data_IF_161016494037
#
_entry.id   IF_161016494037
#
_cell.length_a   1.000
_cell.length_b   1.000
_cell.length_c   1.000
_cell.angle_alpha   90.00
_cell.angle_beta   90.00
_cell.angle_gamma   90.00
#
_symmetry.space_group_name_H-M   'P 1'
#
loop_
_entity.id
_entity.type
_entity.pdbx_description
1 polymer ?
#
# COMPACT_ATOMS: atom_id res chain seq x y z
N UNK A 1 -6.92 -4.20 20.72
CA UNK A 1 -6.11 -2.81 21.59
C UNK A 1 -4.19 -3.70 22.01
N UNK A 2 -3.52 -2.91 21.19
CA UNK A 2 -1.99 -3.31 21.82
C UNK A 2 -1.87 -2.30 22.85
N UNK A 3 -1.74 -3.06 23.88
CA UNK A 3 -1.61 -2.59 25.32
C UNK A 3 -0.13 -1.34 24.91
N UNK A 4 -0.08 -0.13 26.07
CA UNK A 4 0.87 0.53 26.24
C UNK A 4 0.86 1.38 24.86
N UNK A 5 1.07 1.23 23.56
CA UNK A 5 1.19 1.03 22.13
C UNK A 5 0.85 2.61 22.11
N UNK A 6 -0.02 3.38 22.20
CA UNK A 6 -0.53 4.89 22.07
C UNK A 6 0.44 5.77 23.16
N UNK A 7 0.74 5.74 23.98
CA UNK A 7 2.47 5.91 24.58
C UNK A 7 3.36 6.75 24.23
N UNK A 8 3.45 6.00 22.71
CA UNK A 8 4.99 6.13 21.38
C UNK A 8 4.35 7.05 20.58
N UNK A 9 2.89 7.71 20.13
CA UNK A 9 2.59 8.60 19.41
C UNK A 9 1.95 9.78 20.12
N UNK A 10 3.11 10.63 21.12
CA UNK A 10 2.64 11.55 22.01
C UNK A 10 2.52 12.92 20.92
N UNK A 11 3.41 13.11 19.80
CA UNK A 11 3.29 14.43 19.22
C UNK A 11 1.61 14.49 18.14
N UNK A 12 1.48 13.18 17.78
CA UNK A 12 0.26 12.77 17.23
C UNK A 12 -1.05 13.23 18.40
N UNK A 13 -1.02 13.04 19.80
CA UNK A 13 -2.08 13.20 20.37
C UNK A 13 -3.54 11.85 20.60
N UNK A 14 -2.57 11.09 20.49
CA UNK A 14 -3.87 9.53 19.84
C UNK A 14 -4.66 9.60 21.02
N UNK A 15 -4.08 9.32 22.34
CA UNK A 15 -5.17 8.80 23.14
C UNK A 15 -6.21 9.77 23.73
N UNK A 16 -6.10 11.48 22.88
CA UNK A 16 -7.41 12.27 23.04
C UNK A 16 -7.95 12.60 21.74
N UNK A 17 -7.67 11.78 20.81
CA UNK A 17 -8.06 11.91 19.33
C UNK A 17 -9.11 10.52 18.73
N UNK A 18 -10.15 10.56 18.06
CA UNK A 18 -10.68 9.84 17.21
C UNK A 18 -10.53 9.80 15.95
N UNK A 19 -9.27 9.28 15.60
CA UNK A 19 -8.63 9.38 14.47
C UNK A 19 -8.72 7.91 13.46
N UNK A 20 -10.16 7.86 12.96
CA UNK A 20 -10.17 6.81 12.01
C UNK A 20 -9.97 6.55 10.56
N UNK A 21 -9.03 7.06 10.73
CA UNK A 21 -8.76 7.29 9.13
C UNK A 21 -6.94 6.53 8.46
N UNK A 22 -6.58 5.35 9.39
CA UNK A 22 -5.70 4.45 9.43
C UNK A 22 -5.11 3.71 8.64
N UNK A 23 -6.94 3.92 7.37
CA UNK A 23 -6.53 3.11 6.52
C UNK A 23 -5.67 3.86 5.26
N UNK A 24 -6.23 5.43 5.63
CA UNK A 24 -5.29 6.51 4.63
C UNK A 24 -4.19 7.06 5.19
N UNK A 25 -3.99 7.59 6.26
CA UNK A 25 -3.01 7.82 7.06
C UNK A 25 -3.18 7.65 8.08
N UNK A 26 -1.85 7.05 9.31
CA UNK A 26 -1.92 6.62 10.27
C UNK A 26 -0.72 7.37 11.29
N UNK A 27 -1.32 7.80 12.37
CA UNK A 27 -0.11 8.66 13.18
C UNK A 27 1.48 7.82 12.65
N UNK A 28 2.62 8.60 13.12
CA UNK A 28 3.81 8.30 13.10
C UNK A 28 4.53 7.94 14.88
N UNK A 29 4.75 6.68 15.21
CA UNK A 29 5.72 6.92 16.07
C UNK A 29 6.52 7.99 16.70
N UNK A 30 6.95 8.11 17.39
CA UNK A 30 7.55 8.98 17.98
C UNK A 30 9.34 9.17 17.90
N UNK A 31 9.43 8.52 17.43
CA UNK A 31 10.78 7.49 17.08
C UNK A 31 11.11 7.86 15.80
N UNK A 32 10.02 8.32 14.51
CA UNK A 32 9.93 8.88 13.04
C UNK A 32 10.73 10.00 13.23
N UNK A 33 10.15 11.02 14.60
CA UNK A 33 10.94 12.11 14.34
C UNK A 33 12.39 12.23 14.72
N UNK A 34 12.87 11.24 15.29
CA UNK A 34 14.53 10.80 15.57
C UNK A 34 15.50 10.37 14.57
N UNK A 35 14.71 10.04 13.63
CA UNK A 35 15.25 9.50 12.43
C UNK A 35 15.09 10.70 11.33
N UNK A 36 14.27 11.78 11.17
CA UNK A 36 14.26 12.80 10.38
C UNK A 36 15.40 14.25 11.08
N UNK A 37 15.54 13.82 12.12
CA UNK A 37 17.11 14.64 13.22
C UNK A 37 18.27 13.84 12.64
N UNK A 38 18.02 12.82 12.35
CA UNK A 38 19.10 12.06 12.52
C UNK A 38 19.61 12.25 10.76
N UNK A 39 18.12 11.90 9.63
CA UNK A 39 19.15 12.73 8.32
C UNK A 39 19.53 13.78 8.37
N UNK A 40 19.27 15.08 9.20
CA UNK A 40 19.77 16.37 9.08
C UNK A 40 21.20 16.41 9.53
N UNK A 41 21.30 15.71 11.00
CA UNK A 41 22.96 15.27 11.35
C UNK A 41 23.56 15.27 10.26
N UNK A 42 23.07 13.86 9.90
CA UNK A 42 24.36 13.08 8.86
C UNK A 42 24.33 14.14 7.02
N UNK A 43 23.43 14.82 6.88
CA UNK A 43 23.62 15.84 6.29
C UNK A 43 24.39 16.95 6.53
N UNK A 44 24.14 17.50 7.79
CA UNK A 44 25.86 18.45 8.38
C UNK A 44 26.35 18.25 8.44
N UNK A 45 27.01 17.24 9.24
CA UNK A 45 28.49 16.78 9.42
C UNK A 45 28.97 16.30 8.11
N UNK A 46 28.37 15.31 6.57
CA UNK A 46 28.89 14.74 6.20
C UNK A 46 28.50 15.43 4.65
N UNK A 47 28.12 15.92 4.24
CA UNK A 47 27.67 16.59 3.36
C UNK A 47 27.61 15.78 1.98
N UNK A 48 28.19 15.71 1.07
CA UNK A 48 28.06 14.69 -0.01
C UNK A 48 28.10 12.89 0.62
N UNK A 49 29.00 12.54 1.26
CA UNK A 49 29.40 11.43 1.68
C UNK A 49 27.88 10.97 2.69
N UNK A 50 27.14 11.59 2.71
CA UNK A 50 25.66 11.14 3.53
C UNK A 50 25.39 9.87 3.01
N UNK A 51 25.37 9.88 1.60
CA UNK A 51 24.78 8.72 0.77
C UNK A 51 24.62 7.52 1.43
N UNK A 52 25.95 7.47 1.33
CA UNK A 52 26.42 6.13 2.26
C UNK A 52 25.55 5.53 3.22
N UNK A 53 25.44 6.27 4.35
CA UNK A 53 24.37 6.51 5.16
C UNK A 53 22.84 6.37 4.84
N UNK A 54 22.52 7.09 3.58
CA UNK A 54 21.27 7.38 3.60
C UNK A 54 21.08 5.61 2.60
N UNK A 55 21.39 5.14 1.92
CA UNK A 55 21.84 3.57 1.38
C UNK A 55 21.92 2.83 2.70
N UNK A 56 22.17 2.93 3.63
CA UNK A 56 22.17 2.03 4.96
C UNK A 56 20.55 1.52 5.32
N UNK A 57 20.06 3.32 5.16
CA UNK A 57 18.52 3.27 6.25
C UNK A 57 17.82 2.44 4.76
N UNK A 58 17.94 2.92 3.97
CA UNK A 58 17.17 2.49 2.52
C UNK A 58 16.90 1.16 2.69
N UNK A 59 18.50 0.43 2.66
CA UNK A 59 18.23 -1.33 2.98
C UNK A 59 17.78 -1.84 4.04
N UNK A 60 17.88 -0.83 5.58
CA UNK A 60 17.11 -1.22 6.30
C UNK A 60 15.67 -1.74 6.07
N UNK A 61 14.92 -0.14 5.57
CA UNK A 61 13.68 -0.09 4.78
C UNK A 61 13.53 -1.36 3.75
N UNK A 62 14.30 -1.87 3.30
CA UNK A 62 14.02 -3.04 1.92
C UNK A 62 13.92 -4.24 3.36
N UNK A 63 14.98 -4.44 4.01
CA UNK A 63 14.82 -5.94 5.03
C UNK A 63 13.25 -5.43 5.74
N UNK A 64 12.85 -4.17 6.49
CA UNK A 64 11.40 -4.38 6.40
C UNK A 64 10.51 -4.20 5.40
N UNK A 65 10.43 -4.69 4.36
CA UNK A 65 9.41 -4.65 3.52
C UNK A 65 9.29 -6.48 3.07
N UNK A 66 10.88 -6.98 2.85
CA UNK A 66 11.26 -8.44 2.81
C UNK A 66 10.59 -9.22 3.70
N UNK A 67 10.65 -8.68 5.07
CA UNK A 67 9.90 -9.29 6.04
C UNK A 67 8.52 -8.87 6.37
N UNK A 68 7.95 -8.36 5.89
CA UNK A 68 6.24 -8.08 5.61
C UNK A 68 5.86 -9.09 4.45
N UNK A 69 6.62 -9.07 3.20
CA UNK A 69 6.32 -10.25 2.20
C UNK A 69 7.11 -11.58 1.95
N UNK A 70 7.24 -11.89 3.26
CA UNK A 70 7.75 -13.60 3.83
C UNK A 70 8.52 -13.53 2.63
N UNK A 71 9.65 -12.57 2.37
CA UNK A 71 10.23 -12.89 1.08
C UNK A 71 11.82 -12.34 1.23
N UNK A 72 12.75 -13.02 1.99
CA UNK A 72 13.73 -12.29 2.42
C UNK A 72 14.58 -11.72 1.34
N UNK A 73 15.06 -12.55 0.48
CA UNK A 73 15.82 -12.46 -0.74
C UNK A 73 15.20 -11.87 -1.87
N UNK A 74 14.44 -11.54 -1.57
CA UNK A 74 13.66 -10.49 -2.56
C UNK A 74 14.48 -9.04 -3.10
N UNK A 75 14.64 -8.81 -4.44
CA UNK A 75 15.05 -7.32 -4.48
C UNK A 75 14.13 -6.64 -4.88
N UNK A 76 14.21 -5.61 -3.68
CA UNK A 76 12.92 -4.28 -3.79
C UNK A 76 13.42 -3.27 -4.06
N UNK A 77 13.20 -2.77 -5.23
CA UNK A 77 12.96 -1.42 -5.76
C UNK A 77 12.37 -0.26 -4.86
N UNK A 78 12.92 0.94 -4.40
CA UNK A 78 12.15 1.93 -3.31
C UNK A 78 12.31 2.73 -4.41
N UNK A 79 11.34 3.88 -4.14
CA UNK A 79 10.77 5.24 -5.06
C UNK A 79 9.77 6.03 -3.86
N UNK A 80 9.79 7.28 -4.07
CA UNK A 80 8.73 8.45 -3.07
C UNK A 80 7.67 7.89 -3.35
N UNK A 81 6.81 7.20 -4.30
CA UNK A 81 6.01 6.90 -4.46
C UNK A 81 5.40 6.19 -5.19
N UNK A 82 4.06 5.41 -5.65
CA UNK A 82 3.93 3.76 -6.14
C UNK A 82 4.00 4.40 -7.48
N UNK A 83 3.34 5.58 -7.85
CA UNK A 83 3.19 6.38 -9.43
C UNK A 83 4.24 5.85 -10.23
N UNK A 84 5.71 6.16 -9.71
CA UNK A 84 6.93 6.24 -9.75
C UNK A 84 7.42 4.63 -10.54
N UNK A 85 6.83 3.94 -9.33
CA UNK A 85 7.27 2.12 -9.53
C UNK A 85 6.63 1.90 -10.77
N UNK A 86 5.15 2.19 -10.49
CA UNK A 86 4.27 1.27 -11.92
C UNK A 86 4.54 2.11 -13.03
N UNK A 87 5.32 3.26 -13.31
CA UNK A 87 5.77 3.42 -14.36
C UNK A 87 6.80 3.10 -14.98
N UNK A 88 7.52 2.92 -13.97
CA UNK A 88 9.19 1.86 -14.82
C UNK A 88 8.52 0.65 -14.68
N UNK A 89 7.95 0.00 -14.17
CA UNK A 89 7.28 -1.36 -14.17
C UNK A 89 6.14 -1.31 -15.84
N UNK A 90 5.82 -0.53 -16.07
CA UNK A 90 4.94 -0.80 -17.04
C UNK A 90 5.70 -0.16 -18.27
N UNK A 91 6.96 0.63 -18.11
CA UNK A 91 8.17 0.93 -19.05
C UNK A 91 8.84 -0.24 -19.66
N UNK A 92 8.79 -1.12 -18.60
CA UNK A 92 9.09 -2.30 -19.27
C UNK A 92 8.64 -3.62 -19.86
N UNK A 93 7.56 -3.22 -20.20
CA UNK A 93 6.72 -4.09 -20.90
C UNK A 93 7.06 -4.30 -22.09
N UNK A 94 6.36 -5.18 -22.88
CA UNK A 94 6.63 -5.29 -24.23
C UNK A 94 5.26 -4.56 -25.06
N UNK A 95 5.06 -3.33 -24.40
CA UNK A 95 3.62 -2.78 -24.84
C UNK A 95 3.68 -2.38 -26.12
N UNK A 96 4.84 -2.37 -27.46
CA UNK A 96 4.30 -2.48 -29.00
C UNK A 96 4.11 -3.47 -29.48
N UNK A 97 4.34 -4.52 -29.03
CA UNK A 97 3.81 -5.78 -29.50
C UNK A 97 2.93 -6.45 -29.17
N UNK A 98 2.27 -6.67 -27.57
CA UNK A 98 1.56 -6.56 -26.97
C UNK A 98 0.97 -6.09 -26.34
N UNK A 99 0.05 -4.60 -26.76
CA UNK A 99 -0.60 -3.41 -26.23
C UNK A 99 -1.44 -3.63 -25.39
N UNK A 100 -2.38 -4.70 -24.77
CA UNK A 100 -3.30 -5.16 -24.24
C UNK A 100 -2.80 -5.38 -22.41
N UNK A 101 -3.32 -4.49 -21.95
CA UNK A 101 -3.16 -4.17 -20.44
C UNK A 101 -4.81 -4.88 -19.89
N UNK A 102 -4.90 -5.02 -18.57
CA UNK A 102 -6.42 -5.86 -17.62
C UNK A 102 -5.79 -5.37 -16.44
N UNK A 103 -6.74 -5.00 -16.03
CA UNK A 103 -7.27 -4.26 -14.38
C UNK A 103 -8.59 -4.47 -13.97
N UNK A 104 -8.79 -3.76 -12.94
CA UNK A 104 -10.26 -3.59 -12.44
C UNK A 104 -10.57 -1.83 -12.94
N UNK A 105 -12.11 -1.72 -12.34
CA UNK A 105 -12.28 -0.35 -12.08
C UNK A 105 -12.78 0.17 -10.74
N UNK A 106 -12.01 -1.04 -9.82
CA UNK A 106 -12.04 -0.52 -8.71
C UNK A 106 -10.48 -0.24 -8.03
N UNK A 107 -9.20 -0.21 -9.20
CA UNK A 107 -8.22 0.68 -8.68
C UNK A 107 -8.09 2.34 -8.28
N UNK A 108 -7.03 2.08 -7.46
CA UNK A 108 -6.72 3.43 -6.73
C UNK A 108 -6.58 4.21 -8.12
N UNK A 109 -7.09 5.65 -7.98
CA UNK A 109 -7.13 6.66 -8.59
C UNK A 109 -5.72 6.61 -9.70
N UNK A 110 -4.59 6.37 -9.26
CA UNK A 110 -3.02 6.76 -9.71
C UNK A 110 -2.89 5.77 -10.87
N UNK A 111 -3.41 4.61 -10.36
CA UNK A 111 -3.48 3.17 -11.49
C UNK A 111 -4.28 3.38 -12.58
N UNK A 112 -5.81 3.69 -12.03
CA UNK A 112 -7.15 4.12 -12.69
C UNK A 112 -6.35 5.18 -13.72
N UNK A 113 -6.56 6.39 -13.37
CA UNK A 113 -5.81 7.25 -14.38
C UNK A 113 -4.60 7.15 -15.24
N UNK A 114 -3.77 6.80 -14.56
CA UNK A 114 -2.69 5.95 -15.51
C UNK A 114 -2.95 5.07 -17.07
N UNK A 115 -3.69 4.20 -16.71
CA UNK A 115 -4.64 3.21 -17.33
C UNK A 115 -5.34 3.52 -18.71
N UNK A 116 -5.77 4.84 -17.60
CA UNK A 116 -6.89 5.80 -18.61
C UNK A 116 -5.99 6.39 -19.97
N UNK A 117 -5.03 7.12 -19.46
CA UNK A 117 -4.32 7.94 -20.43
C UNK A 117 -3.51 6.96 -20.95
N UNK A 118 -3.07 6.07 -20.90
CA UNK A 118 -2.58 4.76 -21.74
C UNK A 118 -3.69 4.34 -22.92
N UNK A 119 -4.86 3.98 -22.54
CA UNK A 119 -5.83 3.97 -23.26
C UNK A 119 -6.25 5.08 -24.27
N UNK A 120 -5.96 6.43 -23.78
CA UNK A 120 -6.09 7.20 -24.65
C UNK A 120 -5.11 7.60 -26.03
N UNK A 121 -3.92 7.48 -25.49
CA UNK A 121 -3.00 6.65 -26.22
C UNK A 121 -2.90 5.96 -27.38
N UNK A 122 -3.95 4.91 -27.24
CA UNK A 122 -3.87 3.39 -28.23
C UNK A 122 -3.90 1.80 -27.54
N UNK A 123 -3.12 2.38 -26.30
CA UNK A 123 -2.93 0.79 -25.88
C UNK A 123 -4.70 -0.20 -25.65
N UNK A 124 -4.87 -0.79 -25.42
CA UNK A 124 -5.82 -2.01 -25.11
C UNK A 124 -6.08 -2.55 -23.47
N UNK A 125 -6.78 -1.39 -22.76
CA UNK A 125 -6.94 -1.04 -21.45
C UNK A 125 -8.29 -2.01 -21.24
N UNK A 126 -8.24 -3.19 -20.58
CA UNK A 126 -9.30 -4.05 -20.52
C UNK A 126 -9.72 -3.86 -18.90
N UNK A 127 -10.86 -3.20 -18.63
CA UNK A 127 -11.20 -3.09 -16.94
C UNK A 127 -12.30 -3.81 -16.39
N UNK A 128 -11.93 -5.35 -16.00
CA UNK A 128 -12.90 -6.22 -15.41
C UNK A 128 -13.73 -5.60 -14.44
N UNK A 129 -14.63 -5.46 -14.60
CA UNK A 129 -15.81 -5.05 -12.76
C UNK A 129 -15.15 -5.81 -11.79
N UNK A 130 -14.93 -4.85 -10.76
CA UNK A 130 -14.29 -5.44 -9.33
C UNK A 130 -15.27 -6.47 -8.71
N UNK A 131 -16.79 -6.08 -8.79
CA UNK A 131 -17.80 -6.88 -7.96
C UNK A 131 -18.11 -7.62 -9.26
N UNK A 132 -18.70 -8.54 -8.81
CA UNK A 132 -18.79 -9.29 -7.01
C UNK A 132 -17.11 -9.51 -6.99
N UNK A 133 -16.90 -9.51 -6.30
CA UNK A 133 -15.22 -9.93 -5.99
C UNK A 133 -14.92 -11.60 -5.51
N UNK A 134 -16.32 -12.14 -5.40
CA UNK A 134 -15.74 -13.96 -5.53
C UNK A 134 -15.23 -14.27 -6.90
N UNK A 135 -15.85 -13.66 -8.05
CA UNK A 135 -15.15 -14.01 -9.48
C UNK A 135 -14.62 -13.28 -10.10
N UNK A 136 -13.86 -12.23 -9.44
CA UNK A 136 -12.74 -11.41 -9.85
C UNK A 136 -11.59 -12.01 -10.34
N UNK A 137 -11.22 -12.82 -9.70
CA UNK A 137 -9.72 -13.59 -9.92
C UNK A 137 -10.05 -14.24 -11.61
N UNK A 138 -11.10 -15.04 -11.55
CA UNK A 138 -11.66 -15.80 -12.64
C UNK A 138 -11.76 -15.20 -14.12
N UNK A 139 -12.59 -14.15 -13.53
CA UNK A 139 -12.48 -12.68 -14.78
C UNK A 139 -11.32 -12.16 -15.42
N UNK A 140 -10.61 -11.71 -14.16
CA UNK A 140 -9.04 -11.42 -14.86
C UNK A 140 -8.48 -12.51 -15.69
N UNK A 141 -8.55 -13.67 -15.11
CA UNK A 141 -7.61 -15.01 -15.60
C UNK A 141 -8.22 -14.82 -17.03
N UNK A 142 -9.19 -15.12 -17.15
CA UNK A 142 -9.92 -15.26 -18.42
C UNK A 142 -9.61 -13.80 -19.37
N UNK A 143 -9.06 -13.15 -19.47
CA UNK A 143 -8.96 -11.95 -19.69
C UNK A 143 -7.02 -11.67 -19.75
N UNK A 144 -6.43 -12.56 -19.12
CA UNK A 144 -5.08 -12.48 -19.24
C UNK A 144 -4.43 -13.00 -20.55
N UNK A 145 -4.75 -14.01 -21.33
CA UNK A 145 -4.14 -14.33 -22.30
C UNK A 145 -4.10 -13.39 -23.17
N UNK A 146 -2.53 -13.37 -23.96
CA UNK A 146 -2.04 -11.94 -25.13
C UNK A 146 -1.87 -10.68 -24.36
N UNK A 147 -1.97 -10.56 -23.22
CA UNK A 147 -1.71 -9.45 -22.12
C UNK A 147 -0.47 -8.83 -21.95
N UNK A 148 0.02 -7.71 -22.36
CA UNK A 148 1.21 -7.53 -21.42
C UNK A 148 1.17 -8.08 -20.00
N UNK A 149 0.43 -7.19 -19.41
CA UNK A 149 0.22 -7.27 -17.92
C UNK A 149 -1.42 -7.08 -17.10
N UNK A 150 -1.62 -8.39 -16.03
CA UNK A 150 -2.78 -8.17 -15.07
C UNK A 150 -2.60 -7.03 -14.33
N UNK A 151 -3.16 -6.03 -13.63
CA UNK A 151 -2.40 -5.28 -12.70
C UNK A 151 -4.04 -5.03 -11.67
N UNK A 152 -3.88 -5.61 -10.23
CA UNK A 152 -4.54 -5.99 -9.32
C UNK A 152 -4.08 -5.83 -7.77
N UNK A 153 -5.37 -5.10 -7.18
CA UNK A 153 -5.24 -4.81 -5.70
C UNK A 153 -5.45 -5.66 -5.34
N UNK A 154 -4.56 -6.07 -3.96
CA UNK A 154 -4.96 -7.10 -3.01
C UNK A 154 -5.84 -7.03 -2.13
N UNK A 155 -6.27 -5.76 -2.17
CA UNK A 155 -7.44 -5.07 -0.86
C UNK A 155 -8.37 -3.77 -1.50
N UNK A 156 -9.25 -3.90 -2.28
CA UNK A 156 -10.18 -2.92 -2.64
C UNK A 156 -10.69 -1.19 -2.11
N UNK A 157 -10.03 -0.31 -2.37
CA UNK A 157 -9.68 0.13 -1.52
C UNK A 157 -10.73 1.17 -1.03
N UNK A 158 -12.19 0.79 -1.98
CA UNK A 158 -12.96 1.73 -1.30
C UNK A 158 -14.14 1.31 -0.44
N UNK A 159 -13.95 -0.10 -0.34
CA UNK A 159 -14.76 -1.18 0.56
C UNK A 159 -13.98 -2.11 1.72
N UNK A 160 -12.59 -2.23 1.58
CA UNK A 160 -11.71 -3.21 2.11
C UNK A 160 -11.70 -4.48 1.82
N UNK A 161 -12.78 -4.86 0.84
CA UNK A 161 -12.34 -6.15 0.60
C UNK A 161 -11.55 -6.74 0.26
N UNK A 162 -11.02 -8.10 0.35
CA UNK A 162 -9.62 -8.56 -0.01
C UNK A 162 -10.12 -9.63 -1.16
N UNK A 163 -9.20 -9.49 -2.07
CA UNK A 163 -8.97 -10.16 -3.39
C UNK A 163 -8.70 -11.55 -3.20
N UNK A 164 -9.47 -12.63 -3.06
CA UNK A 164 -9.06 -14.18 -2.56
C UNK A 164 -9.04 -15.14 -4.06
N UNK A 165 -7.67 -15.50 -3.82
CA UNK A 165 -7.03 -16.34 -5.17
C UNK A 165 -6.06 -15.70 -5.97
N UNK A 166 -5.32 -14.95 -5.45
CA UNK A 166 -4.42 -14.13 -6.07
C UNK A 166 -3.10 -15.30 -6.70
N UNK A 167 -3.19 -16.58 -6.09
CA UNK A 167 -2.29 -17.32 -6.39
C UNK A 167 -2.56 -18.00 -7.22
N UNK A 168 -3.84 -18.41 -7.32
CA UNK A 168 -4.80 -18.66 -8.80
C UNK A 168 -4.87 -17.80 -10.08
N UNK A 169 -4.88 -16.44 -9.91
CA UNK A 169 -4.02 -15.47 -10.91
C UNK A 169 -2.91 -15.23 -11.36
N UNK A 170 -2.08 -15.60 -10.38
CA UNK A 170 -0.24 -15.76 -10.49
C UNK A 170 0.11 -16.93 -11.46
N UNK A 171 -1.03 -18.22 -11.37
CA UNK A 171 -0.56 -19.03 -12.14
C UNK A 171 -1.10 -18.98 -13.40
N UNK A 172 -2.26 -18.71 -13.96
CA UNK A 172 -3.07 -18.51 -14.66
C UNK A 172 -2.45 -17.08 -15.79
N UNK A 173 -1.32 -16.40 -15.37
CA UNK A 173 -0.92 -15.10 -15.86
C UNK A 173 0.87 -15.88 -16.40
N UNK A 174 1.50 -16.47 -15.33
CA UNK A 174 2.41 -17.22 -15.79
C UNK A 174 2.54 -18.16 -17.12
N UNK A 175 1.16 -18.88 -16.76
CA UNK A 175 0.30 -20.10 -18.19
C UNK A 175 0.39 -19.35 -19.43
N UNK A 176 0.31 -17.94 -19.46
CA UNK A 176 0.05 -16.90 -20.71
C UNK A 176 1.67 -16.09 -20.86
N UNK A 177 2.31 -15.88 -20.34
CA UNK A 177 3.35 -15.17 -20.02
C UNK A 177 2.93 -13.54 -20.11
N UNK A 178 2.06 -13.70 -19.04
CA UNK A 178 1.53 -12.72 -18.71
C UNK A 178 2.21 -12.14 -17.27
N UNK A 179 2.58 -10.54 -17.04
CA UNK A 179 2.93 -10.04 -15.96
C UNK A 179 2.37 -9.91 -15.17
N UNK A 180 1.71 -9.86 -13.86
CA UNK A 180 1.14 -9.94 -12.83
C UNK A 180 1.53 -8.72 -11.63
N UNK A 181 1.06 -7.68 -11.65
CA UNK A 181 1.28 -6.86 -10.60
C UNK A 181 0.36 -6.81 -9.61
N UNK A 182 0.78 -6.79 -8.41
CA UNK A 182 -0.30 -6.73 -7.16
C UNK A 182 -0.16 -5.67 -6.45
N UNK A 183 -1.08 -4.42 -6.60
CA UNK A 183 -0.90 -3.13 -5.93
C UNK A 183 -1.06 -4.27 -4.22
N UNK A 184 -0.47 -4.03 -3.30
CA UNK A 184 -0.58 -4.56 -1.47
C UNK A 184 -0.90 -3.64 -0.40
N UNK A 185 -0.52 -2.34 -1.01
CA UNK A 185 -0.75 -0.87 -0.81
C UNK A 185 -1.94 -0.97 0.67
N UNK A 186 -2.83 -1.80 0.37
CA UNK A 186 -4.26 -1.86 1.81
C UNK A 186 -4.08 -3.14 2.60
N UNK A 187 -3.18 -4.25 1.95
CA UNK A 187 -3.04 -5.39 2.43
C UNK A 187 -1.74 -5.53 3.67
N UNK A 188 -0.74 -4.93 2.99
CA UNK A 188 0.90 -4.90 4.43
C UNK A 188 0.77 -4.20 5.51
N UNK A 189 0.67 -4.22 6.32
CA UNK A 189 1.09 -3.93 8.32
C UNK A 189 -1.00 -4.06 8.39
N UNK A 190 -1.82 -4.60 7.80
CA UNK A 190 -3.29 -4.66 8.25
C UNK A 190 -3.67 -6.62 7.99
N UNK A 191 -2.95 -7.22 7.66
CA UNK A 191 -2.92 -8.83 7.54
C UNK A 191 -1.66 -8.81 6.63
N UNK A 192 -1.40 -10.64 7.17
CA UNK A 192 -0.28 -11.25 6.56
C UNK A 192 -0.61 -11.23 4.93
N UNK A 193 0.33 -10.98 4.44
CA UNK A 193 0.68 -11.19 2.94
C UNK A 193 2.11 -12.18 2.46
N UNK A 194 1.98 -13.72 2.29
CA UNK A 194 2.77 -14.71 1.64
C UNK A 194 3.33 -14.52 0.32
N UNK A 195 4.17 -13.30 -0.10
CA UNK A 195 4.86 -13.50 -1.77
C UNK A 195 5.01 -15.23 -2.21
N UNK A 196 5.45 -16.00 -1.31
CA UNK A 196 5.97 -17.58 -1.59
C UNK A 196 4.62 -18.24 -2.36
N UNK A 197 3.31 -17.65 -2.15
CA UNK A 197 2.04 -17.96 -3.37
C UNK A 197 1.99 -17.27 -4.47
N UNK A 198 3.10 -16.58 -4.49
CA UNK A 198 3.09 -15.33 -5.76
C UNK A 198 4.62 -15.51 -6.33
N UNK A 199 5.11 -16.40 -6.81
CA UNK A 199 6.55 -16.13 -6.98
C UNK A 199 6.94 -15.01 -8.48
N UNK A 200 6.18 -15.69 -9.08
CA UNK A 200 6.35 -14.54 -10.55
C UNK A 200 5.60 -13.33 -10.71
N UNK A 201 5.34 -13.11 -9.43
CA UNK A 201 4.11 -11.03 -9.39
C UNK A 201 5.07 -10.91 -8.81
N UNK A 202 4.75 -9.32 -9.75
CA UNK A 202 5.39 -7.92 -9.22
C UNK A 202 4.54 -7.96 -7.70
N UNK A 203 5.35 -7.33 -6.64
CA UNK A 203 3.82 -6.49 -5.61
C UNK A 203 4.58 -5.05 -5.24
N UNK A 204 3.47 -3.88 -5.48
CA UNK A 204 3.87 -2.77 -5.26
C UNK A 204 2.79 -2.43 -4.09
N UNK A 205 3.51 -1.26 -2.84
CA UNK A 205 3.18 -0.95 -1.70
C UNK A 205 3.72 0.53 -1.25
N UNK A 206 2.85 0.88 -0.28
CA UNK A 206 3.87 1.85 0.17
C UNK A 206 3.56 1.96 1.68
N UNK A 207 4.27 2.97 2.99
CA UNK A 207 4.94 3.19 4.08
C UNK A 207 3.46 4.14 4.83
N UNK A 208 2.47 4.89 4.20
CA UNK A 208 2.17 5.57 5.04
C UNK A 208 1.10 5.67 5.53
N UNK A 209 -0.02 4.23 5.19
CA UNK A 209 -0.95 3.96 5.66
C UNK A 209 -0.63 2.93 6.80
N UNK A 210 -0.62 1.78 7.24
CA UNK A 210 -0.35 0.95 8.13
C UNK A 210 1.03 0.78 8.52
N UNK A 211 1.92 1.01 7.88
CA UNK A 211 3.10 0.61 8.06
C UNK A 211 3.69 1.83 8.86
N UNK A 212 3.12 3.02 9.10
CA UNK A 212 3.08 4.53 9.75
C UNK A 212 4.84 4.69 9.13
N UNK A 213 5.06 4.77 8.02
CA UNK A 213 6.39 5.29 7.39
C UNK A 213 6.17 6.40 7.39
N UNK A 214 5.27 7.16 6.94
CA UNK A 214 4.76 7.92 6.69
C UNK A 214 4.93 8.52 5.14
N UNK A 215 5.36 9.26 4.41
CA UNK A 215 5.36 9.54 2.62
C UNK A 215 6.81 9.18 2.20
N UNK A 216 6.61 8.66 1.25
CA UNK A 216 8.28 8.89 0.27
C UNK A 216 8.80 7.21 0.92
N UNK A 217 8.29 6.58 1.23
CA UNK A 217 8.91 5.32 1.42
C UNK A 217 8.06 3.99 0.64
N UNK A 218 7.48 3.83 -1.01
CA UNK A 218 6.89 3.31 -1.85
C UNK A 218 8.55 2.71 -2.24
N UNK A 219 8.21 0.66 -2.53
CA UNK A 219 8.33 0.03 -2.98
C UNK A 219 7.87 -0.75 -3.99
N UNK A 220 8.48 -2.01 -4.61
CA UNK A 220 8.09 -2.61 -5.44
C UNK A 220 8.99 -4.05 -5.62
N UNK A 221 8.25 -5.27 -5.24
CA UNK A 221 9.44 -6.30 -5.56
C UNK A 221 9.56 -6.83 -6.51
N UNK A 222 10.40 -7.40 -7.00
CA UNK A 222 10.80 -8.03 -8.17
C UNK A 222 10.93 -9.13 -8.17
N UNK A 223 10.28 -9.98 -8.93
CA UNK A 223 10.12 -11.34 -9.19
C UNK A 223 11.70 -11.56 -10.57
N UNK A 224 11.90 -13.53 -9.74
CA UNK A 224 13.59 -13.48 -10.33
C UNK A 224 13.82 -13.19 -12.03
N UNK A 225 12.47 -13.10 -12.40
CA UNK A 225 12.67 -13.30 -14.23
C UNK A 225 12.98 -11.34 -14.50
N UNK A 226 12.94 -10.77 -13.68
CA UNK A 226 13.16 -9.04 -13.89
C UNK A 226 14.11 -8.88 -14.36
N UNK A 227 15.59 -9.14 -13.83
CA UNK A 227 16.40 -9.29 -14.14
C UNK A 227 16.77 -8.62 -15.75
N UNK A 228 15.94 -10.07 -16.93
CA UNK A 228 15.60 -9.77 -17.85
C UNK A 228 15.15 -8.62 -19.13
N UNK A 229 14.21 -7.93 -18.26
CA UNK A 229 13.32 -6.54 -18.55
C UNK A 229 14.23 -5.50 -18.63
N UNK A 230 14.18 -4.46 -19.50
CA UNK A 230 14.66 -2.99 -19.34
C UNK A 230 13.59 -1.72 -19.26
N UNK A 231 13.56 -2.07 -18.34
CA UNK A 231 12.68 -0.51 -18.23
C UNK A 231 12.89 0.95 -18.86
N UNK A 232 12.15 1.33 -19.93
CA UNK A 232 12.66 2.31 -20.53
C UNK A 232 12.09 4.18 -19.95
N UNK A 233 11.66 3.57 -18.82
CA UNK A 233 11.97 4.91 -17.82
C UNK A 233 12.64 4.39 -16.50
N UNK A 234 14.22 5.13 -16.45
CA UNK A 234 14.95 5.14 -15.88
C UNK A 234 15.75 5.81 -15.18
N UNK A 235 17.01 5.70 -14.38
CA UNK A 235 17.17 7.56 -14.07
C UNK A 235 18.81 6.29 -13.27
N UNK A 236 19.79 7.88 -13.23
CA UNK A 236 20.99 7.50 -13.17
C UNK A 236 21.50 6.99 -11.43
N UNK A 237 21.09 6.52 -10.89
CA UNK A 237 20.98 5.58 -9.91
C UNK A 237 20.80 4.13 -10.08
N UNK A 238 20.32 3.44 -11.19
CA UNK A 238 20.42 2.47 -12.16
C UNK A 238 21.67 2.12 -12.17
N UNK A 239 23.14 3.23 -12.73
CA UNK A 239 24.21 2.79 -12.92
C UNK A 239 25.30 3.22 -11.71
N UNK A 240 24.35 3.75 -10.67
CA UNK A 240 25.58 4.35 -9.38
C UNK A 240 27.08 3.66 -8.71
N UNK A 241 26.93 2.06 -8.75
CA UNK A 241 27.92 1.66 -8.91
C UNK A 241 29.21 1.89 -9.54
N UNK A 242 28.58 1.94 -11.36
CA UNK A 242 29.29 1.76 -12.31
C UNK A 242 29.61 3.30 -12.94
N UNK A 243 29.46 4.63 -12.02
CA UNK A 243 29.60 6.09 -12.69
C UNK A 243 31.03 6.09 -13.06
N UNK A 244 31.64 5.51 -12.73
CA UNK A 244 33.18 5.73 -13.24
C UNK A 244 33.84 4.33 -14.83
N UNK A 245 32.83 3.93 -14.80
CA UNK A 245 32.98 3.00 -16.02
C UNK A 245 33.02 3.48 -17.27
N UNK A 246 33.78 3.09 -18.36
CA UNK A 246 33.65 3.49 -19.83
C UNK A 246 32.57 3.03 -20.46
N UNK A 247 31.39 3.63 -20.92
CA UNK A 247 30.51 3.74 -21.44
C UNK A 247 30.70 3.55 -22.53
N UNK A 248 29.98 2.06 -23.31
CA UNK A 248 30.31 1.99 -25.03
C UNK A 248 28.44 3.10 -25.31
N UNK A 249 29.00 3.88 -26.09
CA UNK A 249 28.03 4.99 -26.83
C UNK A 249 26.73 4.26 -27.95
N UNK A 250 25.68 4.33 -27.38
CA UNK A 250 24.73 3.73 -27.54
C UNK A 250 24.11 2.72 -26.95
N UNK A 251 24.55 1.95 -25.97
CA UNK A 251 23.73 1.32 -25.17
C UNK A 251 23.77 1.09 -23.98
N UNK A 252 22.05 1.57 -22.99
CA UNK A 252 22.29 1.35 -22.07
C UNK A 252 22.25 0.51 -21.02
N UNK A 253 23.61 0.45 -20.07
CA UNK A 253 23.58 -0.46 -18.87
C UNK A 253 22.66 -1.20 -17.91
N UNK A 254 22.46 -1.72 -17.75
CA UNK A 254 21.37 -2.19 -15.91
C UNK A 254 22.09 -3.06 -15.42
N UNK A 255 21.91 -2.56 -13.95
CA UNK A 255 23.17 -3.80 -13.16
C UNK A 255 21.52 -4.70 -13.07
N UNK A 256 22.23 -5.83 -12.18
CA UNK A 256 21.03 -6.90 -11.61
C UNK A 256 20.32 -6.47 -10.36
N UNK A 257 18.83 -6.99 -10.21
CA UNK A 257 17.98 -7.03 -8.83
C UNK A 257 17.54 -5.25 -8.77
N UNK A 258 17.59 -5.26 -7.92
CA UNK A 258 16.69 -3.70 -7.49
C UNK A 258 16.88 -2.24 -8.12
N UNK A 259 18.35 -1.82 -8.32
CA UNK A 259 19.18 -1.28 -9.00
C UNK A 259 18.56 -0.48 -10.35
N UNK A 260 17.71 -2.11 -10.93
CA UNK A 260 17.65 -2.16 -12.17
C UNK A 260 16.33 -1.26 -12.29
N UNK A 261 15.52 -1.07 -11.54
CA UNK A 261 14.19 0.03 -10.96
C UNK A 261 14.37 1.41 -10.54
N UNK A 262 15.65 1.54 -10.47
CA UNK A 262 16.11 2.60 -9.51
C UNK A 262 15.85 3.72 -10.31
N UNK A 263 15.59 5.28 -9.69
CA UNK A 263 15.08 6.50 -10.57
C UNK A 263 16.40 7.70 -10.58
N UNK A 264 16.00 8.36 -10.00
CA UNK A 264 17.10 9.57 -10.22
C UNK A 264 17.38 9.93 -8.29
N UNK A 265 18.28 11.15 -8.33
CA UNK A 265 18.51 11.60 -7.12
C UNK A 265 16.73 12.18 -6.23
N UNK A 266 16.86 11.69 -5.04
CA UNK A 266 15.29 12.13 -4.41
C UNK A 266 15.91 12.83 -2.68
N UNK A 267 14.34 13.05 -2.09
CA UNK A 267 15.16 13.12 -0.55
C UNK A 267 15.07 12.17 0.30
N UNK A 268 16.15 11.06 0.64
CA UNK A 268 16.50 10.14 1.52
C UNK A 268 16.42 10.25 2.92
N UNK A 269 15.57 11.44 3.34
CA UNK A 269 15.10 11.63 4.24
C UNK A 269 13.68 10.60 5.14
N UNK A 270 13.16 10.30 4.06
CA UNK A 270 12.32 9.17 4.32
C UNK A 270 12.45 7.86 4.65
N UNK A 271 13.66 7.48 4.22
CA UNK A 271 14.39 6.38 4.85
C UNK A 271 14.92 6.19 6.43
N UNK A 272 15.38 7.43 6.52
CA UNK A 272 15.40 7.40 8.12
C UNK A 272 14.61 6.89 9.01
N UNK A 273 13.44 8.04 8.73
CA UNK A 273 11.86 7.91 9.47
C UNK A 273 11.62 6.63 9.49
N UNK A 274 11.92 5.85 8.48
CA UNK A 274 11.20 4.69 7.76
C UNK A 274 11.57 3.31 9.00
N UNK A 275 13.48 2.97 9.02
CA UNK A 275 14.02 2.56 9.44
C UNK A 275 13.98 3.00 10.65
N UNK A 276 13.82 3.64 11.54
CA UNK A 276 13.39 4.13 13.22
C UNK A 276 12.48 3.13 13.17
N UNK A 277 11.19 3.60 12.46
CA UNK A 277 9.52 2.58 12.68
C UNK A 277 10.02 1.60 12.46
N UNK A 278 10.55 0.77 11.18
CA UNK A 278 10.68 -0.72 11.33
C UNK A 278 11.49 -1.19 12.56
N UNK A 279 12.31 -0.38 13.32
CA UNK A 279 13.10 -1.19 14.57
C UNK A 279 12.45 -0.90 15.43
N UNK A 280 11.56 0.10 15.69
CA UNK A 280 10.33 0.54 16.58
C UNK A 280 9.28 -0.79 16.48
N UNK A 281 8.86 -1.30 15.32
CA UNK A 281 7.73 -2.93 14.85
C UNK A 281 8.41 -3.67 15.52
N UNK A 282 9.91 -4.09 15.62
CA UNK A 282 10.56 -5.05 15.74
C UNK A 282 10.79 -5.12 17.37
N UNK A 283 10.79 -4.05 18.07
CA UNK A 283 11.13 -3.77 19.86
C UNK A 283 9.59 -4.22 20.01
N UNK A 284 8.10 -3.95 19.64
CA UNK A 284 7.16 -3.63 20.06
C UNK A 284 6.62 -5.30 19.57
N UNK A 285 7.13 -6.45 18.78
CA UNK A 285 6.66 -7.09 18.60
C UNK A 285 5.67 -7.05 17.42
N UNK A 286 5.44 -6.18 16.45
CA UNK A 286 4.06 -5.83 15.30
C UNK A 286 4.61 -6.32 14.78
N UNK A 287 4.18 -7.90 14.71
CA UNK A 287 4.34 -8.56 13.90
C UNK A 287 3.24 -8.44 12.18
N UNK A 288 2.86 -8.90 11.28
CA UNK A 288 1.95 -9.32 10.62
C UNK A 288 0.36 -9.91 11.10
N UNK A 289 0.89 -11.10 11.92
CA UNK A 289 -0.45 -11.64 12.35
C UNK A 289 -0.85 -10.88 13.09
N UNK A 290 -0.10 -10.24 14.72
CA UNK A 290 -0.13 -9.59 15.53
C UNK A 290 -1.39 -8.75 15.31
N UNK A 291 -0.68 -7.37 14.36
CA UNK A 291 -1.27 -6.44 13.49
C UNK A 291 -2.82 -7.02 12.82
N UNK A 292 -2.77 -8.26 12.44
CA UNK A 292 -3.96 -8.75 11.91
C UNK A 292 -5.03 -8.64 12.63
N UNK A 293 -4.71 -9.57 14.32
CA UNK A 293 -5.30 -9.63 15.02
C UNK A 293 -6.04 -8.31 15.49
N UNK A 294 -5.72 -7.40 16.06
CA UNK A 294 -5.56 -5.98 16.43
C UNK A 294 -6.70 -5.45 15.40
N UNK A 295 -6.55 -5.22 13.95
CA UNK A 295 -7.49 -5.18 13.16
C UNK A 295 -9.20 -5.82 12.96
N UNK A 296 -8.95 -7.28 13.13
CA UNK A 296 -9.71 -7.93 13.38
C UNK A 296 -10.91 -7.49 14.08
N UNK A 297 -10.15 -7.31 15.63
CA UNK A 297 -10.89 -6.97 16.85
C UNK A 297 -11.31 -5.76 16.69
N UNK A 298 -10.55 -4.91 16.33
CA UNK A 298 -11.22 -3.25 16.41
C UNK A 298 -12.27 -3.46 15.11
N UNK A 299 -11.99 -4.15 13.64
CA UNK A 299 -13.32 -4.05 12.98
C UNK A 299 -15.01 -4.54 13.67
N UNK A 300 -14.00 -5.65 14.32
CA UNK A 300 -15.37 -6.37 14.87
C UNK A 300 -16.12 -5.56 15.78
N UNK A 301 -15.35 -4.99 16.71
CA UNK A 301 -16.00 -3.76 17.48
C UNK A 301 -16.50 -2.85 16.74
N UNK A 302 -16.53 -2.14 15.86
CA UNK A 302 -16.70 -1.32 15.19
C UNK A 302 -18.49 -1.97 14.40
N UNK A 303 -17.89 -3.17 13.91
CA UNK A 303 -19.37 -3.58 13.37
C UNK A 303 -20.42 -3.42 14.19
N UNK A 304 -19.97 -4.62 15.21
CA UNK A 304 -21.14 -4.75 16.08
C UNK A 304 -21.70 -3.62 17.05
N UNK A 305 -20.98 -2.42 17.09
CA UNK A 305 -21.73 -1.27 18.10
C UNK A 305 -22.30 -0.71 16.62
N UNK A 306 -21.72 -0.39 15.50
CA UNK A 306 -22.71 0.01 14.25
C UNK A 306 -24.09 -0.80 13.97
N UNK A 307 -23.86 -1.89 14.10
CA UNK A 307 -25.51 -2.80 14.31
C UNK A 307 -26.21 -2.35 15.34
N UNK A 308 -25.93 -2.03 16.15
CA UNK A 308 -26.64 -1.20 17.64
C UNK A 308 -27.24 -0.62 17.47
N UNK A 309 -26.76 0.38 16.43
CA UNK A 309 -27.49 2.01 16.54
C UNK A 309 -28.62 1.79 15.70
N UNK A 310 -29.21 0.36 14.75
CA UNK A 310 -30.61 0.28 14.08
C UNK A 310 -30.47 1.47 12.79
N UNK A 311 -29.50 1.94 12.14
CA UNK A 311 -29.71 2.95 11.47
C UNK A 311 -30.22 2.52 10.18
N UNK A 312 -31.00 3.54 9.11
CA UNK A 312 -32.08 2.71 8.02
C UNK A 312 -31.50 3.06 7.00
N UNK A 313 -30.39 4.55 6.92
CA UNK A 313 -29.96 5.15 5.92
C UNK A 313 -28.32 5.04 5.81
N UNK A 314 -27.90 4.35 6.48
CA UNK A 314 -26.36 3.89 6.70
C UNK A 314 -26.43 2.34 6.49
N UNK A 315 -25.75 1.38 5.75
CA UNK A 315 -25.66 -0.13 6.14
C UNK A 315 -23.93 -0.67 6.02
N UNK A 316 -23.90 -1.43 6.10
CA UNK A 316 -22.89 -2.54 5.95
C UNK A 316 -23.05 -3.63 5.40
N UNK A 317 -21.82 -4.11 4.59
CA UNK A 317 -22.08 -5.55 4.44
C UNK A 317 -22.22 -6.78 5.48
N UNK A 318 -23.27 -7.01 5.56
CA UNK A 318 -23.18 -8.52 6.32
C UNK A 318 -23.25 -9.55 5.93
N UNK A 319 -23.59 -9.97 4.74
CA UNK A 319 -23.14 -10.89 4.12
C UNK A 319 -21.82 -11.87 4.13
N UNK A 320 -21.33 -10.80 3.97
CA UNK A 320 -19.40 -10.92 3.75
C UNK A 320 -19.00 -11.39 5.09
N UNK A 321 -18.00 -12.10 5.79
CA UNK A 321 -17.00 -12.65 6.92
C UNK A 321 -16.47 -10.80 7.37
N UNK A 322 -15.94 -10.93 8.31
CA UNK A 322 -15.08 -9.74 8.88
C UNK A 322 -13.62 -9.89 8.51
N UNK A 323 -13.72 -11.53 8.58
CA UNK A 323 -12.06 -11.72 8.05
C UNK A 323 -11.96 -11.61 7.02
N UNK A 324 -12.91 -11.35 5.66
CA UNK A 324 -12.71 -11.02 4.28
C UNK A 324 -12.58 -9.85 3.92
N UNK A 325 -12.61 -8.70 4.89
CA UNK A 325 -11.82 -7.34 4.89
C UNK A 325 -10.78 -7.09 5.43
N UNK A 326 -10.03 -6.04 4.93
CA UNK A 326 -8.66 -5.53 5.52
C UNK A 326 -8.68 -4.57 7.10
N UNK A 327 -8.41 -3.63 6.69
CA UNK A 327 -8.31 -3.11 7.90
C UNK A 327 -9.43 -1.32 8.69
N UNK A 328 -10.43 -1.99 7.82
CA UNK A 328 -11.10 -0.57 8.00
C UNK A 328 -12.59 -0.97 7.62
N UNK A 329 -13.18 -0.79 8.31
CA UNK A 329 -15.17 -0.88 8.18
C UNK A 329 -15.70 -0.17 7.60
N UNK A 330 -16.28 -0.15 5.96
CA UNK A 330 -16.70 0.32 5.19
C UNK A 330 -18.31 0.54 5.26
N UNK A 331 -19.09 1.54 5.71
CA UNK A 331 -20.65 1.75 5.68
C UNK A 331 -21.11 2.28 4.46
N UNK A 332 -22.27 1.91 3.49
CA UNK A 332 -22.49 2.64 2.36
C UNK A 332 -23.93 3.78 2.78
N UNK A 333 -23.45 4.66 2.13
CA UNK A 333 -24.91 5.54 2.42
C UNK A 333 -24.43 6.60 1.38
N UNK A 334 -25.81 7.50 0.88
CA UNK A 334 -26.01 8.42 -0.13
C UNK A 334 -25.40 9.30 0.18
N UNK A 335 -25.08 9.57 1.96
CA UNK A 335 -24.47 10.80 2.33
C UNK A 335 -23.21 10.51 2.99
N UNK A 336 -22.33 9.65 2.55
CA UNK A 336 -21.29 9.34 2.72
C UNK A 336 -20.52 10.14 3.11
N UNK A 337 -20.14 11.71 2.33
CA UNK A 337 -19.56 12.50 2.48
C UNK A 337 -20.07 13.83 3.43
N UNK A 338 -21.17 13.99 3.43
CA UNK A 338 -21.75 15.12 4.72
C UNK A 338 -21.71 14.12 6.12
N UNK A 339 -21.44 12.94 6.30
CA UNK A 339 -21.47 12.34 6.99
C UNK A 339 -20.44 12.28 7.56
N UNK A 340 -19.01 11.97 6.48
CA UNK A 340 -17.65 12.24 7.24
C UNK A 340 -17.53 13.64 7.80
N UNK A 341 -17.71 14.73 7.15
CA UNK A 341 -17.92 15.95 7.44
C UNK A 341 -18.40 16.61 8.73
N UNK A 342 -19.96 16.23 8.84
CA UNK A 342 -20.14 16.41 10.23
C UNK A 342 -19.24 15.53 11.68
N UNK A 343 -19.23 14.18 11.38
CA UNK A 343 -17.78 13.79 12.11
C UNK A 343 -17.10 14.50 12.22
N UNK A 344 -16.39 14.83 11.66
CA UNK A 344 -15.38 16.04 11.57
C UNK A 344 -15.54 16.83 12.55
N UNK A 345 -16.49 18.22 12.50
CA UNK A 345 -17.45 18.99 13.29
C UNK A 345 -17.40 18.37 14.88
N UNK A 346 -17.56 17.22 15.08
CA UNK A 346 -17.71 16.54 16.30
C UNK A 346 -16.24 15.60 16.66
N UNK A 347 -15.42 16.16 15.93
CA UNK A 347 -14.51 15.81 16.27
C UNK A 347 -13.96 13.97 16.67
N UNK A 348 -14.81 13.46 15.74
CA UNK A 348 -14.56 12.37 14.67
C UNK A 348 -13.79 12.61 13.43
N UNK A 349 -12.33 11.94 12.92
CA UNK A 349 -11.70 12.28 11.92
C UNK A 349 -11.63 10.90 10.97
N UNK A 350 -12.92 11.23 9.98
CA UNK A 350 -13.10 10.15 8.86
C UNK A 350 -12.70 9.83 7.55
N UNK A 351 -12.98 9.53 6.67
CA UNK A 351 -12.96 9.54 5.54
C UNK A 351 -13.92 9.24 4.24
N UNK A 352 -13.84 9.49 3.21
CA UNK A 352 -15.51 9.00 2.66
C UNK A 352 -14.86 8.94 0.71
N UNK A 353 -15.27 7.80 0.27
CA UNK A 353 -15.43 7.40 -1.51
C UNK A 353 -16.32 7.05 -2.12
N UNK A 354 -16.82 7.41 -2.69
CA UNK A 354 -18.03 7.91 -3.89
C UNK A 354 -19.28 7.35 -2.39
N UNK A 355 -19.55 6.00 -2.24
CA UNK A 355 -21.02 5.86 -1.07
C UNK A 355 -20.47 5.42 0.10
N UNK A 356 -19.16 5.09 0.02
CA UNK A 356 -18.80 4.47 1.43
C UNK A 356 -18.47 5.56 2.25
N UNK A 357 -18.58 5.63 3.51
CA UNK A 357 -18.19 6.42 5.36
C UNK A 357 -17.21 5.26 5.24
N UNK A 358 -15.50 5.88 5.26
CA UNK A 358 -14.64 4.31 5.74
C UNK A 358 -14.62 4.93 7.30
N UNK A 359 -14.48 4.02 8.76
CA UNK A 359 -14.16 4.00 9.68
C UNK A 359 -12.60 2.82 9.90
N UNK A 360 -11.69 3.58 9.74
CA UNK A 360 -10.14 2.82 9.77
C UNK A 360 -9.46 2.97 10.88
N UNK A 361 -10.01 1.91 12.14
CA UNK A 361 -8.62 1.88 13.13
C UNK A 361 -7.50 1.82 12.91
N UNK A 362 -6.71 1.69 14.03
CA UNK A 362 -5.56 1.96 14.14
C UNK A 362 -4.31 1.06 15.41
N UNK A 363 -3.67 0.51 15.49
CA UNK A 363 -3.56 -0.42 16.72
C UNK A 363 -3.00 -0.02 18.40
N UNK A 364 -3.04 1.50 17.84
CA UNK A 364 -2.91 2.29 19.34
C UNK A 364 -5.21 2.75 19.40
N UNK A 365 -5.73 2.76 19.33
CA UNK A 365 -6.77 2.65 19.48
C UNK A 365 -7.07 1.69 20.70
N UNK A 366 -7.98 2.69 21.92
CA UNK A 366 -8.88 1.95 22.86
C UNK A 366 -9.68 1.61 22.27
N UNK A 367 -10.82 0.49 22.86
CA UNK A 367 -11.99 -0.07 22.50
C UNK A 367 -12.75 1.46 22.68
N UNK A 368 -12.45 1.92 24.09
CA UNK A 368 -13.16 3.14 24.19
C UNK A 368 -13.43 4.31 22.93
N UNK A 369 -12.25 4.40 22.37
CA UNK A 369 -12.22 5.35 21.56
C UNK A 369 -13.35 5.02 20.37
N UNK A 370 -13.18 3.33 20.02
CA UNK A 370 -13.60 3.13 18.26
C UNK A 370 -15.49 3.27 19.17
N UNK A 371 -15.92 2.67 20.42
CA UNK A 371 -17.66 2.79 20.64
C UNK A 371 -17.57 4.26 21.24
N UNK A 372 -16.77 5.34 21.30
CA UNK A 372 -16.90 6.49 21.11
C UNK A 372 -17.29 7.67 19.67
N UNK A 373 -16.68 7.08 19.22
CA UNK A 373 -16.46 7.46 17.60
C UNK A 373 -18.09 6.71 16.91
N UNK A 374 -18.49 5.57 17.26
CA UNK A 374 -19.53 5.12 16.62
C UNK A 374 -20.94 5.88 17.29
N UNK A 375 -20.46 5.94 18.60
CA UNK A 375 -21.87 6.64 18.96
C UNK A 375 -21.85 7.96 18.82
N UNK A 376 -20.62 8.62 18.07
CA UNK A 376 -21.00 10.11 17.52
C UNK A 376 -21.26 10.10 16.04
N UNK A 377 -21.23 8.35 15.36
CA UNK A 377 -22.02 8.86 14.54
C UNK A 377 -23.22 8.40 14.20
N UNK A 378 -23.58 7.73 15.46
CA UNK A 378 -25.24 7.28 15.83
C UNK A 378 -25.78 8.49 16.39
N UNK A 379 -24.97 10.05 16.49
CA UNK A 379 -26.07 10.78 16.83
C UNK A 379 -25.91 11.95 15.94
N UNK A 380 -25.12 11.57 14.94
CA UNK A 380 -24.73 12.69 13.50
C UNK A 380 -25.57 12.15 12.43
N UNK A 381 -25.60 10.63 12.15
CA UNK A 381 -26.87 10.10 11.11
C UNK A 381 -28.06 10.45 11.17
N UNK A 382 -28.21 10.74 12.56
CA UNK A 382 -29.80 11.27 13.25
C UNK A 382 -30.51 12.37 12.53
N UNK A 383 -29.61 13.31 12.26
CA UNK A 383 -29.74 14.67 12.05
C UNK A 383 -30.25 14.79 11.02
#
# INVERSE_FOLDING_TARGET
MIEGLAEHYSAFRVSERLLLTGHSHQAWPDVAREGQLEAWRDAAEHADLKWERAFAKAERVREGVRRLLADPGAPVALAPNTHELVLRFLSALPLRERPKLVSTDGEFHTLRRQLGRLAEEGLEVVRVAARPVNTLVDRLASEAPGASAVLVSAVLFEDSRVVLGLDELAEACSATDTELLVDAYHALGCMPFDVATLPNAWVVGGGYKYLQLGEGNCFLRLPPHADELRPAITGWFAEFAELHAEHEAGATQYPTGSMRFAGSTYDPTSHYRAARVFDFFDQKGLTPERLRQSYLHQTTLLAGRFDELGLSDVTRDRDTPLDAFGGFLALESERAEELSRTLLDAGVVTDSRGRYLRLGPAPYHSDEQLEAAVEQLGHVARR
#
